data_IF_584489873217
#
_entry.id   IF_584489873217
#
_cell.length_a   1.000
_cell.length_b   1.000
_cell.length_c   1.000
_cell.angle_alpha   90.00
_cell.angle_beta   90.00
_cell.angle_gamma   90.00
#
_symmetry.space_group_name_H-M   'P 1'
#
loop_
_entity.id
_entity.type
_entity.pdbx_description
1 polymer ?
#
# COMPACT_ATOMS: atom_id res chain seq x y z
N UNK A 1 17.12 22.01 -11.13
CA UNK A 1 17.37 20.87 -11.25
C UNK A 1 16.47 20.60 -12.36
N UNK A 2 16.76 20.33 -13.40
CA UNK A 2 16.22 19.92 -14.75
C UNK A 2 15.35 18.56 -14.06
N UNK A 3 14.09 18.51 -13.88
CA UNK A 3 12.80 17.12 -13.94
C UNK A 3 13.43 16.06 -15.04
N UNK A 4 13.94 15.03 -14.60
CA UNK A 4 14.02 13.68 -15.31
C UNK A 4 12.92 13.85 -16.13
N UNK A 5 13.24 13.73 -17.83
CA UNK A 5 11.63 13.56 -18.72
C UNK A 5 11.57 12.04 -18.98
N UNK A 6 11.81 10.92 -18.12
CA UNK A 6 11.68 9.74 -18.76
C UNK A 6 10.55 9.32 -18.03
N UNK A 7 9.61 8.42 -18.49
CA UNK A 7 8.93 7.61 -18.06
C UNK A 7 8.90 6.24 -17.56
N UNK A 8 9.53 6.80 -15.67
CA UNK A 8 9.73 5.87 -15.16
C UNK A 8 8.75 3.94 -15.09
N UNK A 9 7.69 4.02 -16.18
CA UNK A 9 6.84 3.26 -16.46
C UNK A 9 7.48 2.60 -17.90
N UNK A 10 8.56 2.98 -18.28
CA UNK A 10 8.61 2.39 -19.61
C UNK A 10 9.66 0.90 -19.61
N UNK A 11 8.99 -0.34 -20.35
CA UNK A 11 9.93 -1.57 -20.01
C UNK A 11 11.62 -1.20 -20.73
N UNK A 12 11.81 -0.50 -21.60
CA UNK A 12 13.41 -0.03 -21.75
C UNK A 12 13.69 0.44 -21.04
N UNK A 13 14.03 0.98 -19.84
CA UNK A 13 14.46 1.43 -18.43
C UNK A 13 14.71 0.92 -17.79
N UNK A 14 15.65 1.17 -17.04
CA UNK A 14 16.11 0.23 -16.07
C UNK A 14 15.80 1.80 -14.41
N UNK A 15 15.80 2.02 -13.66
CA UNK A 15 15.53 2.13 -12.27
C UNK A 15 16.78 1.59 -11.18
N UNK A 16 17.66 2.80 -10.34
CA UNK A 16 18.42 2.28 -9.43
C UNK A 16 18.39 3.36 -8.32
N UNK A 17 17.95 2.74 -6.81
CA UNK A 17 18.66 3.32 -5.80
C UNK A 17 19.42 3.45 -5.53
N UNK A 18 20.20 5.04 -5.40
CA UNK A 18 21.61 5.25 -5.18
C UNK A 18 21.55 6.49 -3.80
N UNK A 19 22.44 5.73 -3.07
CA UNK A 19 22.51 6.53 -1.56
C UNK A 19 23.59 7.60 -1.96
N UNK A 20 23.04 9.02 -1.79
CA UNK A 20 24.06 10.14 -2.05
C UNK A 20 25.28 9.90 -1.35
N UNK A 21 26.19 10.30 -2.08
CA UNK A 21 27.92 10.15 -1.02
C UNK A 21 28.73 9.12 -0.70
N UNK A 22 27.75 8.05 -0.98
CA UNK A 22 28.21 5.97 -0.88
C UNK A 22 29.17 6.17 -2.08
N UNK A 23 30.30 5.56 -1.90
CA UNK A 23 31.13 4.55 -3.26
C UNK A 23 30.65 3.68 -3.76
N UNK A 24 29.49 3.90 -4.22
CA UNK A 24 28.64 2.81 -4.44
C UNK A 24 29.04 3.12 -5.97
N UNK A 25 29.27 1.79 -7.00
CA UNK A 25 29.39 1.86 -8.16
C UNK A 25 27.81 1.97 -9.29
N UNK A 26 27.85 3.10 -10.19
CA UNK A 26 27.29 3.48 -11.12
C UNK A 26 27.15 1.74 -11.98
N UNK A 27 25.30 1.71 -12.00
CA UNK A 27 24.90 -0.06 -13.14
C UNK A 27 25.43 0.91 -14.02
N UNK A 28 26.53 0.19 -15.02
CA UNK A 28 26.79 0.57 -16.71
C UNK A 28 28.01 1.35 -16.46
N UNK A 29 28.25 2.33 -17.36
CA UNK A 29 29.02 3.27 -17.42
C UNK A 29 28.47 4.29 -17.13
N UNK A 30 29.42 5.20 -16.31
CA UNK A 30 28.43 6.61 -16.08
C UNK A 30 28.04 7.60 -17.75
N UNK A 31 28.43 6.80 -18.52
CA UNK A 31 27.94 7.16 -19.97
C UNK A 31 26.30 7.04 -20.45
N UNK A 32 26.21 6.30 -19.77
CA UNK A 32 25.21 5.43 -20.17
C UNK A 32 23.75 5.92 -18.89
N UNK A 33 23.97 6.77 -18.35
CA UNK A 33 23.05 7.45 -17.25
C UNK A 33 21.97 8.28 -17.90
N UNK A 34 21.02 7.49 -18.33
CA UNK A 34 20.12 8.43 -18.81
C UNK A 34 19.54 10.07 -18.06
N UNK A 35 19.36 10.23 -16.85
CA UNK A 35 19.30 10.94 -15.68
C UNK A 35 19.02 10.58 -14.56
N UNK A 36 19.04 11.73 -13.57
CA UNK A 36 18.95 11.44 -12.18
C UNK A 36 18.27 11.61 -11.88
N UNK A 37 16.84 11.71 -10.93
CA UNK A 37 16.22 12.10 -9.99
C UNK A 37 16.34 11.80 -8.59
N UNK A 38 16.72 13.34 -8.10
CA UNK A 38 16.78 13.32 -6.42
C UNK A 38 15.50 13.41 -5.57
N UNK A 39 15.63 12.26 -4.50
CA UNK A 39 14.45 11.48 -3.81
C UNK A 39 14.64 12.35 -2.57
N UNK A 40 15.74 12.91 -1.74
CA UNK A 40 16.38 13.51 -0.96
C UNK A 40 18.16 13.60 -0.12
N UNK A 41 18.47 13.69 0.77
CA UNK A 41 19.83 13.69 1.12
C UNK A 41 20.95 12.89 1.10
N UNK A 42 20.03 11.73 1.27
CA UNK A 42 20.29 10.23 1.45
C UNK A 42 20.30 9.36 -0.10
N UNK A 43 19.79 9.98 -0.92
CA UNK A 43 19.04 8.78 -2.06
C UNK A 43 18.48 9.82 -3.12
N UNK A 44 18.79 9.33 -4.11
CA UNK A 44 18.54 9.14 -5.22
C UNK A 44 18.14 8.33 -6.57
N UNK A 45 17.66 8.48 -7.46
CA UNK A 45 17.16 7.55 -8.55
C UNK A 45 18.22 8.13 -9.58
N UNK A 46 18.61 6.48 -10.03
CA UNK A 46 19.56 6.72 -11.22
C UNK A 46 18.18 5.99 -12.48
N UNK A 47 18.34 6.33 -13.83
CA UNK A 47 18.11 6.18 -14.85
C UNK A 47 18.56 5.40 -15.64
N UNK A 48 18.56 4.47 -16.41
CA UNK A 48 19.47 4.01 -17.28
C UNK A 48 18.55 2.74 -18.19
N UNK A 49 19.18 3.04 -19.92
CA UNK A 49 18.83 1.73 -20.70
C UNK A 49 18.69 0.29 -19.92
N UNK A 50 17.88 -0.38 -20.33
CA UNK A 50 17.90 -1.88 -19.75
C UNK A 50 18.30 -2.78 -20.53
N UNK A 51 19.13 -2.35 -21.82
CA UNK A 51 20.10 -2.96 -22.89
C UNK A 51 21.49 -2.78 -22.48
N UNK A 52 21.52 -2.15 -21.62
CA UNK A 52 23.13 -1.38 -21.00
C UNK A 52 23.47 -2.43 -19.67
N UNK A 53 22.55 -3.14 -18.75
CA UNK A 53 22.41 -3.34 -17.75
C UNK A 53 21.81 -4.62 -17.73
N UNK A 54 21.85 -5.44 -18.71
CA UNK A 54 21.35 -6.78 -18.59
C UNK A 54 22.52 -7.51 -19.20
N UNK A 55 23.06 -8.86 -18.61
CA UNK A 55 21.80 -9.31 -17.50
C UNK A 55 22.67 -8.29 -16.24
N UNK A 56 21.78 -7.97 -15.24
CA UNK A 56 22.08 -7.49 -13.95
C UNK A 56 22.39 -8.39 -12.99
N UNK A 57 24.26 -8.08 -13.27
CA UNK A 57 24.83 -8.62 -12.42
C UNK A 57 25.04 -8.23 -10.89
N UNK A 58 24.37 -8.93 -10.23
CA UNK A 58 23.81 -9.27 -8.32
C UNK A 58 25.41 -8.68 -7.76
N UNK A 59 26.38 -9.16 -8.09
CA UNK A 59 27.73 -8.75 -7.49
C UNK A 59 28.14 -7.40 -7.49
N UNK A 60 27.87 -6.81 -8.51
CA UNK A 60 28.10 -5.51 -9.19
C UNK A 60 26.98 -4.19 -8.21
N UNK A 61 25.95 -4.76 -7.62
CA UNK A 61 25.03 -3.89 -7.34
C UNK A 61 24.90 -4.02 -5.80
N UNK A 62 24.70 -3.00 -4.87
CA UNK A 62 24.65 -3.50 -3.11
C UNK A 62 22.92 -4.25 -3.18
N UNK A 63 22.79 -5.06 -2.84
CA UNK A 63 21.20 -5.43 -2.33
C UNK A 63 20.41 -4.04 -2.09
N UNK A 64 20.30 -3.12 -1.66
CA UNK A 64 19.66 -1.99 -1.75
C UNK A 64 19.37 -0.79 -3.37
N UNK A 65 20.22 -1.25 -3.93
CA UNK A 65 20.04 -0.84 -5.17
C UNK A 65 19.06 -1.25 -6.33
N UNK A 66 18.82 -2.45 -5.96
CA UNK A 66 17.54 -3.32 -6.99
C UNK A 66 16.41 -3.60 -6.24
N UNK A 67 15.10 -3.14 -6.61
CA UNK A 67 13.70 -3.11 -5.25
C UNK A 67 13.62 -4.55 -5.73
N UNK A 68 13.34 -5.16 -4.34
CA UNK A 68 13.66 -6.48 -3.69
C UNK A 68 11.97 -7.05 -4.99
N UNK A 69 12.48 -8.05 -5.18
CA UNK A 69 10.96 -8.80 -5.62
C UNK A 69 10.29 -9.70 -4.88
N UNK A 70 9.38 -9.55 -4.68
CA UNK A 70 8.68 -9.89 -3.57
C UNK A 70 7.45 -10.92 -4.16
N UNK A 71 7.29 -11.85 -3.67
CA UNK A 71 6.43 -13.34 -3.86
C UNK A 71 4.98 -13.08 -2.78
N UNK A 72 4.06 -13.33 -3.03
CA UNK A 72 2.92 -13.47 -2.40
C UNK A 72 3.08 -14.21 -1.05
N UNK A 73 2.67 -13.96 0.09
CA UNK A 73 2.99 -14.15 0.94
C UNK A 73 1.66 -14.80 1.57
N UNK A 74 2.27 -16.37 2.41
CA UNK A 74 0.89 -17.05 2.61
C UNK A 74 1.21 -17.50 4.48
N UNK A 75 0.43 -18.57 4.72
CA UNK A 75 0.56 -19.04 6.31
C UNK A 75 1.84 -19.03 6.36
N UNK A 76 3.10 -19.67 5.51
CA UNK A 76 3.97 -20.05 5.86
C UNK A 76 4.85 -19.28 6.45
N UNK A 77 4.37 -17.87 5.55
CA UNK A 77 5.56 -16.66 5.86
C UNK A 77 5.29 -15.98 7.67
N UNK A 78 4.28 -16.44 7.86
CA UNK A 78 3.20 -15.97 9.23
C UNK A 78 3.88 -17.30 10.30
N UNK A 79 4.10 -18.05 9.66
CA UNK A 79 4.51 -19.54 10.70
C UNK A 79 6.02 -19.05 10.86
N UNK A 80 6.76 -19.29 9.96
CA UNK A 80 8.30 -18.54 10.16
C UNK A 80 8.81 -17.11 10.78
N UNK A 81 7.44 -16.45 10.64
CA UNK A 81 7.98 -15.40 11.47
C UNK A 81 7.52 -15.52 12.85
N UNK A 82 6.85 -16.61 13.41
CA UNK A 82 6.31 -16.51 14.98
C UNK A 82 5.27 -15.72 15.17
N UNK A 83 4.64 -15.30 14.49
CA UNK A 83 3.23 -14.66 14.05
C UNK A 83 1.86 -15.54 14.71
N UNK A 84 2.11 -17.00 14.18
CA UNK A 84 1.68 -17.34 14.75
C UNK A 84 0.97 -18.34 15.88
N UNK A 85 2.62 -18.32 16.38
CA UNK A 85 2.86 -18.62 17.86
C UNK A 85 2.58 -17.45 18.66
N UNK A 86 2.85 -16.57 18.48
CA UNK A 86 1.98 -14.89 19.00
C UNK A 86 0.80 -15.48 19.23
N UNK A 87 0.20 -15.58 18.30
CA UNK A 87 -1.62 -15.40 18.52
C UNK A 87 -1.92 -16.38 19.33
N UNK A 88 -1.33 -17.69 19.38
CA UNK A 88 -1.94 -18.78 19.66
C UNK A 88 -1.01 -18.68 21.36
N UNK A 89 -0.42 -18.05 21.77
CA UNK A 89 0.18 -17.57 22.75
C UNK A 89 -1.07 -17.08 24.30
N UNK A 90 -1.60 -17.80 25.46
CA UNK A 90 -2.60 -17.30 26.33
C UNK A 90 -1.76 -16.08 26.76
N UNK A 91 -0.29 -15.64 26.59
CA UNK A 91 0.28 -15.14 27.83
C UNK A 91 0.33 -13.77 26.87
N UNK A 92 0.25 -13.64 25.72
CA UNK A 92 0.83 -12.33 24.57
C UNK A 92 -0.86 -12.22 23.87
N UNK A 93 -1.14 -13.02 23.35
CA UNK A 93 -2.51 -12.63 22.73
C UNK A 93 -2.96 -11.91 21.67
N UNK A 94 -1.68 -11.29 21.28
CA UNK A 94 -1.75 -9.90 20.79
C UNK A 94 -2.21 -10.16 19.35
N UNK A 95 -3.32 -9.81 18.71
CA UNK A 95 -4.28 -9.59 17.80
C UNK A 95 -4.05 -8.54 16.92
N UNK A 96 -3.45 -7.19 17.35
CA UNK A 96 -3.49 -5.87 17.02
C UNK A 96 -4.62 -5.31 17.41
N UNK A 97 -5.17 -5.23 18.31
CA UNK A 97 -6.40 -4.68 19.30
C UNK A 97 -5.83 -3.02 19.84
N UNK A 98 -6.54 -2.10 18.50
CA UNK A 98 -6.63 -0.43 19.42
C UNK A 98 -4.84 -0.09 18.43
N UNK A 99 -4.66 -0.91 17.33
CA UNK A 99 -3.20 -0.91 16.70
C UNK A 99 -4.16 -0.10 15.05
N UNK A 100 -3.51 0.47 14.24
CA UNK A 100 -4.18 1.16 13.03
C UNK A 100 -2.76 1.03 12.20
N UNK A 101 -3.43 -0.02 10.94
CA UNK A 101 -2.88 -0.27 9.90
C UNK A 101 -2.95 0.82 8.72
N UNK A 102 -2.51 1.00 8.10
CA UNK A 102 -2.28 2.13 7.22
C UNK A 102 -1.94 1.33 5.39
N UNK A 103 -2.81 1.22 4.50
CA UNK A 103 -2.21 0.35 3.65
C UNK A 103 -2.84 1.53 2.48
N UNK A 104 -1.48 1.65 1.99
CA UNK A 104 -1.29 2.62 0.30
C UNK A 104 -0.63 1.62 -0.87
N UNK A 105 -2.09 1.77 -1.32
CA UNK A 105 -1.90 1.02 -2.86
C UNK A 105 -2.75 1.09 -3.62
N UNK A 106 -3.76 -0.53 -4.60
CA UNK A 106 -5.07 0.02 -5.66
C UNK A 106 -6.17 0.32 -5.11
N UNK A 107 -6.32 0.21 -3.75
CA UNK A 107 -7.58 0.12 -3.33
C UNK A 107 -8.02 -0.71 -1.90
N UNK A 108 -9.09 -1.46 -1.67
CA UNK A 108 -9.86 -2.63 -1.24
C UNK A 108 -11.02 -2.56 -1.39
N UNK A 109 -11.17 -4.39 -1.76
CA UNK A 109 -12.53 -4.48 -1.43
C UNK A 109 -12.61 -4.78 -0.18
N UNK A 110 -13.87 -3.24 0.81
CA UNK A 110 -14.08 -2.95 1.61
C UNK A 110 -15.48 -3.47 2.34
N UNK A 111 -16.08 -4.78 0.88
CA UNK A 111 -17.45 -5.27 0.86
C UNK A 111 -17.29 -6.94 1.63
N UNK A 112 -15.42 -7.66 1.22
CA UNK A 112 -14.93 -8.60 1.90
C UNK A 112 -14.89 -8.64 3.32
N UNK A 113 -16.05 -9.37 4.09
CA UNK A 113 -15.82 -10.08 5.16
C UNK A 113 -14.79 -10.12 6.08
N UNK A 114 -13.64 -10.42 5.61
CA UNK A 114 -12.39 -10.28 5.79
C UNK A 114 -11.82 -8.89 6.89
N UNK A 115 -12.61 -7.64 6.52
CA UNK A 115 -12.52 -6.37 6.86
C UNK A 115 -13.44 -6.56 7.90
N UNK A 116 -14.37 -6.47 8.50
CA UNK A 116 -15.60 -6.19 8.95
C UNK A 116 -15.35 -7.31 10.68
N UNK A 117 -15.61 -6.40 11.71
CA UNK A 117 -16.19 -7.03 12.99
C UNK A 117 -17.25 -8.25 13.48
N UNK A 118 -16.91 -8.94 14.26
CA UNK A 118 -18.07 -9.86 14.58
C UNK A 118 -19.66 -9.24 14.54
N UNK A 119 -19.82 -7.93 15.05
CA UNK A 119 -21.31 -7.24 14.47
C UNK A 119 -21.60 -7.15 13.06
N UNK A 120 -20.54 -7.09 12.01
CA UNK A 120 -21.15 -6.62 10.64
C UNK A 120 -20.32 -5.74 10.39
N UNK A 121 -19.86 -4.83 11.37
CA UNK A 121 -19.30 -3.05 11.06
C UNK A 121 -18.36 -3.66 10.90
N UNK A 122 -17.62 -1.94 10.04
CA UNK A 122 -16.03 -2.36 8.74
C UNK A 122 -15.34 -1.78 10.50
N UNK A 123 -13.99 -2.88 10.45
CA UNK A 123 -12.69 -1.83 11.13
C UNK A 123 -12.09 -1.23 10.12
N UNK A 124 -12.57 -0.72 8.82
CA UNK A 124 -11.86 0.51 8.39
C UNK A 124 -12.37 1.73 8.67
N UNK A 125 -11.03 2.40 8.99
CA UNK A 125 -11.46 3.85 9.69
C UNK A 125 -11.82 4.86 8.63
N UNK A 126 -11.22 4.75 7.30
CA UNK A 126 -11.42 5.44 6.00
C UNK A 126 -10.94 5.06 4.60
N UNK A 127 -11.52 5.32 3.79
CA UNK A 127 -10.67 5.03 2.34
C UNK A 127 -10.91 6.20 1.51
N UNK A 128 -9.49 6.94 1.71
CA UNK A 128 -9.09 8.06 0.41
C UNK A 128 -8.61 7.22 -1.22
N UNK A 129 -10.05 7.74 -1.76
CA UNK A 129 -9.68 7.03 -2.81
C UNK A 129 -9.17 8.19 -3.67
N UNK A 130 -7.97 8.40 -4.63
CA UNK A 130 -7.52 9.77 -5.07
C UNK A 130 -7.98 8.91 -6.68
N UNK A 131 -8.67 8.12 -7.21
CA UNK A 131 -8.74 8.13 -8.38
C UNK A 131 -10.27 8.86 -8.96
N UNK A 132 -11.16 9.19 -7.45
CA UNK A 132 -12.50 10.11 -7.70
C UNK A 132 -12.12 11.57 -7.53
N UNK A 133 -13.00 12.08 -8.35
CA UNK A 133 -13.40 13.80 -8.03
C UNK A 133 -13.17 13.88 -6.18
N UNK A 134 -13.15 15.19 -6.13
CA UNK A 134 -13.12 16.08 -5.00
C UNK A 134 -14.48 16.14 -4.47
N UNK A 135 -15.26 14.86 -3.67
CA UNK A 135 -16.46 15.54 -3.55
C UNK A 135 -17.09 16.03 -1.82
N UNK A 136 -17.17 17.82 -2.61
CA UNK A 136 -17.43 18.42 -1.13
C UNK A 136 -18.39 18.36 -0.49
N UNK A 137 -19.32 17.49 -1.06
CA UNK A 137 -20.97 17.49 0.03
C UNK A 137 -20.64 16.85 0.59
N UNK A 138 -19.63 15.55 0.89
CA UNK A 138 -19.81 14.68 1.98
C UNK A 138 -18.60 15.29 3.15
N UNK A 139 -18.23 16.28 2.99
CA UNK A 139 -17.69 17.50 4.49
C UNK A 139 -19.14 17.83 4.95
N UNK A 140 -19.43 17.36 6.49
CA UNK A 140 -19.74 18.26 7.20
C UNK A 140 -19.86 20.00 7.21
N UNK A 141 -21.20 20.58 7.17
CA UNK A 141 -20.45 21.95 6.71
C UNK A 141 -20.40 22.46 8.16
N UNK A 142 -19.51 23.26 7.42
CA UNK A 142 -18.18 24.29 8.20
C UNK A 142 -17.16 23.47 9.27
N UNK A 143 -16.97 21.98 8.85
CA UNK A 143 -15.46 21.22 8.82
C UNK A 143 -13.91 21.83 8.07
N UNK A 144 -13.30 22.47 8.23
CA UNK A 144 -12.38 22.95 7.55
C UNK A 144 -12.14 21.21 7.04
N UNK A 145 -11.67 21.48 5.28
CA UNK A 145 -11.02 20.12 4.87
C UNK A 145 -9.70 19.61 6.01
N UNK A 146 -9.57 19.49 7.31
CA UNK A 146 -8.41 19.21 7.80
C UNK A 146 -8.18 17.68 7.58
N UNK A 147 -8.99 17.17 6.90
CA UNK A 147 -8.79 15.75 6.99
C UNK A 147 -8.75 14.65 5.85
N UNK A 148 -8.06 15.78 5.28
CA UNK A 148 -7.26 15.45 4.27
C UNK A 148 -5.73 15.58 4.26
N UNK A 149 -4.85 14.77 5.44
CA UNK A 149 -3.85 14.50 5.91
C UNK A 149 -2.89 14.80 5.31
N UNK A 150 -3.24 15.33 4.17
CA UNK A 150 -2.10 15.89 3.19
C UNK A 150 -2.40 17.35 2.74
N UNK A 151 -3.69 17.96 3.18
CA UNK A 151 -4.26 19.06 2.28
C UNK A 151 -4.79 18.99 1.20
N UNK A 152 -4.58 18.05 0.63
CA UNK A 152 -4.74 17.76 -1.06
C UNK A 152 -6.13 18.04 -1.47
N UNK A 153 -6.76 18.45 -2.56
CA UNK A 153 -6.97 19.05 -3.08
C UNK A 153 -8.11 18.42 -4.09
N UNK A 154 -7.72 16.87 -3.98
CA UNK A 154 -8.15 15.96 -4.94
C UNK A 154 -8.01 14.24 -4.62
N UNK A 155 -9.20 13.82 -5.16
CA UNK A 155 -9.81 12.82 -4.16
C UNK A 155 -10.94 12.70 -3.60
N UNK A 156 -12.08 11.63 -2.88
CA UNK A 156 -12.96 11.40 -2.35
C UNK A 156 -12.51 10.35 -0.94
N UNK A 157 -12.56 11.01 0.31
CA UNK A 157 -12.29 10.43 1.79
C UNK A 157 -13.97 10.37 1.94
N UNK A 158 -13.97 8.53 2.27
CA UNK A 158 -15.49 8.01 3.23
C UNK A 158 -14.73 7.95 4.21
N UNK A 159 -15.71 7.87 5.43
CA UNK A 159 -15.60 7.56 6.82
C UNK A 159 -16.24 6.30 6.82
N UNK A 160 -15.91 5.38 8.35
CA UNK A 160 -16.19 4.57 8.69
C UNK A 160 -17.83 4.73 8.98
N UNK A 161 -18.69 5.82 9.28
CA UNK A 161 -19.85 5.68 9.48
C UNK A 161 -20.46 5.57 7.52
N UNK A 162 -20.14 6.12 6.85
CA UNK A 162 -20.21 5.94 5.25
C UNK A 162 -20.05 4.79 4.80
N UNK A 163 -18.90 3.82 5.06
CA UNK A 163 -18.56 2.56 4.82
C UNK A 163 -19.54 1.62 6.04
N UNK A 164 -20.31 1.98 6.56
CA UNK A 164 -21.29 0.98 7.41
C UNK A 164 -22.81 0.91 6.67
N UNK A 165 -22.91 2.47 6.86
CA UNK A 165 -24.47 2.73 5.73
C UNK A 165 -24.38 2.14 4.65
N UNK A 166 -23.03 2.19 3.33
CA UNK A 166 -23.33 1.42 2.60
C UNK A 166 -23.23 -0.39 2.74
N UNK A 167 -22.66 -0.84 3.61
CA UNK A 167 -22.65 -2.55 4.16
C UNK A 167 -23.57 -2.85 4.40
N UNK A 168 -24.44 -1.97 4.70
CA UNK A 168 -26.03 -2.07 5.11
C UNK A 168 -27.35 -1.82 4.06
N UNK A 169 -26.41 -1.30 3.03
CA UNK A 169 -27.19 -1.14 1.60
C UNK A 169 -27.81 -2.29 0.68
N UNK A 170 -28.44 -2.67 -0.03
CA UNK A 170 -28.83 -3.73 -1.09
C UNK A 170 -27.90 -3.28 -2.03
N UNK A 171 -27.02 -2.46 -1.90
CA UNK A 171 -26.00 -2.02 -3.29
C UNK A 171 -25.24 -1.08 -2.65
N UNK A 172 -23.79 -1.29 -2.09
CA UNK A 172 -22.58 -0.61 -1.26
C UNK A 172 -21.86 0.36 -2.23
N UNK A 173 -21.65 -0.01 -3.54
CA UNK A 173 -21.35 0.88 -4.24
C UNK A 173 -22.07 2.05 -5.34
N UNK A 174 -23.13 2.32 -4.30
CA UNK A 174 -24.09 3.50 -4.35
C UNK A 174 -23.55 4.37 -3.43
N UNK A 175 -23.51 4.16 -2.79
CA UNK A 175 -22.95 4.54 -1.21
C UNK A 175 -21.29 5.25 -1.18
N UNK A 176 -20.91 4.10 -1.50
CA UNK A 176 -18.85 4.17 -1.23
C UNK A 176 -18.88 3.77 -2.61
N UNK A 177 -18.36 4.23 -3.47
CA UNK A 177 -18.02 3.74 -4.82
C UNK A 177 -16.56 3.15 -5.24
N UNK A 178 -15.70 3.50 -3.95
CA UNK A 178 -14.33 2.90 -4.23
C UNK A 178 -14.30 1.58 -4.36
N UNK A 179 -13.65 0.80 -5.42
CA UNK A 179 -13.34 -0.41 -5.74
C UNK A 179 -11.94 -0.69 -5.62
N UNK A 180 -11.29 -1.98 -5.50
CA UNK A 180 -9.71 -2.37 -5.79
C UNK A 180 -9.90 -3.13 -7.30
N UNK A 181 -10.27 -2.76 -8.46
CA UNK A 181 -10.16 -3.81 -9.50
C UNK A 181 -9.03 -4.20 -10.05
N UNK A 182 -7.47 -3.98 -9.26
CA UNK A 182 -6.39 -4.78 -9.29
C UNK A 182 -6.86 -6.01 -8.41
N UNK A 183 -7.05 -5.87 -7.41
CA UNK A 183 -7.03 -7.18 -6.45
C UNK A 183 -5.73 -6.64 -5.00
N UNK A 184 -4.68 -6.21 -5.76
CA UNK A 184 -3.53 -5.83 -5.00
C UNK A 184 -3.43 -5.36 -3.35
N UNK A 185 -4.11 -4.73 -3.32
CA UNK A 185 -4.51 -3.77 -1.63
C UNK A 185 -5.09 -4.63 -0.96
N UNK A 186 -6.28 -5.13 -1.59
CA UNK A 186 -7.36 -6.19 -0.88
C UNK A 186 -6.83 -7.58 -0.13
N UNK A 187 -5.66 -7.73 -1.14
CA UNK A 187 -4.70 -9.17 -1.18
C UNK A 187 -3.87 -8.56 0.39
N UNK A 188 -3.02 -6.95 -0.04
CA UNK A 188 -2.11 -6.59 1.32
C UNK A 188 -2.97 -6.47 2.42
N UNK A 189 -4.27 -6.08 2.33
CA UNK A 189 -4.48 -6.00 3.51
C UNK A 189 -5.05 -6.80 4.67
N UNK A 190 -5.58 -8.01 3.46
CA UNK A 190 -5.91 -9.79 3.79
C UNK A 190 -4.43 -10.12 4.58
N UNK A 191 -3.68 -10.23 4.00
CA UNK A 191 -2.56 -10.43 4.71
C UNK A 191 -2.15 -9.83 5.88
N UNK A 192 -2.00 -8.71 6.41
CA UNK A 192 -1.70 -7.72 6.97
C UNK A 192 -3.25 -8.11 8.13
N UNK A 193 -4.23 -8.12 7.94
CA UNK A 193 -4.99 -7.20 8.74
C UNK A 193 -6.32 -8.41 8.53
N UNK A 194 -6.32 -9.27 7.96
CA UNK A 194 -7.80 -10.34 7.94
C UNK A 194 -8.25 -10.90 8.59
N UNK A 195 -9.31 -10.74 8.98
CA UNK A 195 -10.45 -11.14 10.30
C UNK A 195 -10.53 -12.78 10.46
N UNK A 196 -10.26 -13.28 11.68
CA UNK A 196 -11.14 -15.14 11.33
C UNK A 196 -12.38 -14.99 11.22
N UNK A 197 -12.31 -15.77 9.52
CA UNK A 197 -14.03 -16.15 9.34
C UNK A 197 -14.22 -17.63 9.60
N UNK A 198 -15.23 -17.77 9.87
CA UNK A 198 -16.26 -19.26 10.00
C UNK A 198 -15.50 -19.94 8.62
N UNK A 199 -15.02 -21.24 8.85
CA UNK A 199 -14.52 -22.17 7.38
C UNK A 199 -13.51 -21.75 7.22
N UNK A 200 -12.50 -20.87 7.41
CA UNK A 200 -11.31 -20.52 6.65
C UNK A 200 -10.43 -20.80 7.70
N UNK A 201 -8.88 -20.89 6.96
CA UNK A 201 -7.96 -21.87 8.09
C UNK A 201 -6.85 -20.31 8.34
N UNK A 202 -6.95 -19.67 7.22
CA UNK A 202 -6.34 -18.07 7.16
C UNK A 202 -6.86 -17.03 7.95
N UNK A 203 -5.80 -16.66 8.78
CA UNK A 203 -6.29 -15.29 9.47
C UNK A 203 -4.57 -14.33 8.74
N UNK A 204 -4.82 -12.69 8.87
CA UNK A 204 -4.15 -11.94 8.80
C UNK A 204 -3.13 -11.76 10.46
N UNK A 205 -1.45 -10.97 10.14
CA UNK A 205 -0.94 -10.97 10.78
C UNK A 205 -1.35 -10.05 12.05
N UNK A 206 -2.47 -9.32 12.43
CA UNK A 206 -3.08 -8.28 13.12
C UNK A 206 -4.47 -8.26 12.97
N UNK A 207 -5.25 -9.23 12.39
CA UNK A 207 -6.56 -9.66 12.31
C UNK A 207 -7.93 -8.79 13.48
N UNK A 208 -7.51 -7.69 14.61
CA UNK A 208 -7.88 -7.52 15.42
C UNK A 208 -7.60 -5.75 15.34
N UNK A 209 -6.95 -5.49 14.16
CA UNK A 209 -6.54 -4.04 14.01
C UNK A 209 -7.31 -3.15 13.10
N UNK A 210 -7.65 -1.71 13.21
CA UNK A 210 -8.24 -1.27 12.33
C UNK A 210 -7.49 -0.93 10.98
N UNK A 211 -7.95 -0.49 9.95
CA UNK A 211 -7.46 -0.13 8.84
C UNK A 211 -7.52 1.48 8.35
N UNK A 212 -6.78 2.33 7.53
CA UNK A 212 -6.93 3.38 6.81
C UNK A 212 -6.41 3.04 5.85
N UNK A 213 -7.24 3.31 4.45
CA UNK A 213 -6.72 2.83 2.91
C UNK A 213 -6.65 4.04 2.16
N UNK A 214 -5.34 4.24 1.37
CA UNK A 214 -5.06 5.00 0.80
C UNK A 214 -4.76 4.52 -1.05
N UNK A 215 -6.16 4.43 -1.40
CA UNK A 215 -6.13 3.97 -3.22
C UNK A 215 -5.31 5.15 -4.08
N UNK A 216 -4.61 4.65 -4.43
CA UNK A 216 -3.58 5.39 -5.46
C UNK A 216 -4.35 5.29 -6.78
N UNK A 217 -4.68 7.14 -7.43
CA UNK A 217 -4.49 7.59 -8.39
C UNK A 217 -3.64 6.36 -9.88
N UNK A 218 -4.00 5.74 -10.69
CA UNK A 218 -3.54 4.68 -11.39
C UNK A 218 -3.02 5.85 -13.01
#
# INVERSE_FOLDING_TARGET
>A
MADCPINSASETIADFIYRNGSQQQFPGNSEDILCMDFVSTDFSIIYTPLDTVEPIPLRKFTYYSIPGLYTLLDSSSMDASGILATHASPALSNQGRGVIIGIIDTGIDYTNPLFRNQDGTTRILSIWDQSLPEDKSLLPAGVPNRYNASGATYGTEYTREQINEALESDNPLTVVPSTDTNGHGTFLAGIAAGGVLPNQDFTGAAPECELVIVKLKP
#
